data_IF_692335616861
#
_entry.id   IF_692335616861
#
_cell.length_a   1.000
_cell.length_b   1.000
_cell.length_c   1.000
_cell.angle_alpha   90.00
_cell.angle_beta   90.00
_cell.angle_gamma   90.00
#
_symmetry.space_group_name_H-M   'P 1'
#
loop_
_entity.id
_entity.type
_entity.pdbx_description
1 polymer ?
#
# COMPACT_ATOMS: atom_id res chain seq x y z
N UNK A 1 32.76 2.33 -11.63
CA UNK A 1 32.86 1.52 -10.58
C UNK A 1 31.43 0.97 -10.28
N UNK A 2 31.10 -0.55 -10.70
CA UNK A 2 29.66 -1.30 -10.25
C UNK A 2 29.72 -1.28 -8.88
N UNK A 3 28.76 -0.67 -8.18
CA UNK A 3 28.88 -1.22 -6.76
C UNK A 3 27.64 -2.24 -6.71
N UNK A 4 27.76 -3.13 -6.10
CA UNK A 4 27.27 -4.08 -6.09
C UNK A 4 25.85 -3.76 -4.98
N UNK A 5 24.63 -4.21 -5.93
CA UNK A 5 23.75 -4.06 -4.96
C UNK A 5 23.36 -4.66 -4.00
N UNK A 6 22.84 -4.08 -2.91
CA UNK A 6 22.80 -4.48 -1.17
C UNK A 6 22.23 -5.88 -1.20
N UNK A 7 22.45 -6.51 -0.44
CA UNK A 7 21.43 -8.11 -0.32
C UNK A 7 20.23 -7.53 1.15
N UNK A 8 19.33 -7.78 0.74
CA UNK A 8 18.11 -7.59 1.21
C UNK A 8 18.71 -8.37 2.87
N UNK A 9 18.02 -8.09 3.90
CA UNK A 9 18.33 -8.32 4.97
C UNK A 9 16.69 -8.64 6.04
N UNK A 10 16.71 -9.60 7.30
CA UNK A 10 15.42 -9.35 7.66
C UNK A 10 14.99 -8.39 8.36
N UNK A 11 15.42 -7.11 8.36
CA UNK A 11 15.44 -5.64 8.69
C UNK A 11 14.53 -5.12 7.59
N UNK A 12 14.55 -5.70 6.71
CA UNK A 12 14.20 -4.48 5.22
C UNK A 12 12.87 -4.81 5.15
N UNK A 13 12.11 -6.47 5.77
CA UNK A 13 10.60 -6.77 5.82
C UNK A 13 10.14 -7.15 5.10
N UNK A 14 10.92 -7.21 3.82
CA UNK A 14 10.18 -7.12 2.20
C UNK A 14 8.98 -8.70 2.17
N UNK A 15 7.93 -7.91 1.81
CA UNK A 15 6.72 -9.19 1.77
C UNK A 15 6.44 -9.36 0.08
N UNK A 16 5.55 -10.20 0.07
CA UNK A 16 4.76 -10.49 -1.48
C UNK A 16 3.39 -11.10 -0.91
N UNK A 17 2.52 -11.20 -1.89
CA UNK A 17 1.00 -11.61 -1.87
C UNK A 17 1.34 -12.87 -2.43
N UNK A 18 0.35 -13.78 -2.45
CA UNK A 18 0.79 -15.00 -2.87
C UNK A 18 -0.28 -14.55 -4.38
N UNK A 19 -0.95 -13.85 -4.32
CA UNK A 19 -1.72 -13.07 -5.60
C UNK A 19 -0.76 -12.57 -6.51
N UNK A 20 0.15 -12.13 -6.21
CA UNK A 20 0.86 -11.40 -6.75
C UNK A 20 1.84 -12.25 -7.70
N UNK A 21 2.70 -13.44 -7.06
CA UNK A 21 3.75 -14.70 -7.29
C UNK A 21 2.87 -15.40 -8.14
N UNK A 22 1.75 -15.67 -7.41
CA UNK A 22 0.74 -17.02 -8.26
C UNK A 22 -0.09 -16.51 -8.99
N UNK A 23 0.15 -14.61 -9.35
CA UNK A 23 -0.53 -14.58 -10.51
C UNK A 23 -0.35 -15.68 -12.10
N UNK A 24 -1.56 -15.97 -12.69
CA UNK A 24 -1.53 -16.79 -13.57
C UNK A 24 -1.64 -16.20 -15.11
N UNK A 25 -1.58 -14.82 -14.99
CA UNK A 25 -1.45 -13.76 -16.23
C UNK A 25 -2.64 -14.22 -16.71
N UNK A 26 -3.89 -14.21 -16.41
CA UNK A 26 -5.52 -14.09 -17.12
C UNK A 26 -5.15 -12.81 -17.16
N UNK A 27 -5.91 -11.94 -17.55
CA UNK A 27 -6.76 -10.62 -17.86
C UNK A 27 -7.90 -10.77 -18.73
N UNK A 28 -8.70 -9.73 -18.71
CA UNK A 28 -10.41 -9.64 -19.31
C UNK A 28 -10.01 -10.11 -21.01
N UNK A 29 -8.67 -10.28 -21.47
CA UNK A 29 -9.19 -10.59 -23.18
C UNK A 29 -8.46 -11.85 -23.24
N UNK A 30 -7.74 -12.43 -22.25
CA UNK A 30 -6.87 -13.75 -22.62
C UNK A 30 -6.91 -14.67 -21.34
N UNK A 31 -6.82 -15.58 -21.60
CA UNK A 31 -6.73 -17.12 -20.44
C UNK A 31 -5.73 -16.81 -19.94
N UNK A 32 -5.00 -18.01 -18.79
CA UNK A 32 -4.03 -17.99 -18.35
C UNK A 32 -2.55 -18.78 -19.30
N UNK A 33 -1.53 -17.78 -18.95
CA UNK A 33 -0.22 -18.02 -19.62
C UNK A 33 0.54 -18.99 -18.47
N UNK A 34 -0.23 -18.71 -17.04
CA UNK A 34 1.16 -19.92 -16.26
C UNK A 34 0.49 -20.92 -15.54
N UNK A 35 0.74 -22.16 -15.14
CA UNK A 35 0.21 -23.24 -14.16
C UNK A 35 -0.30 -22.20 -12.67
N UNK A 36 -1.42 -22.85 -12.16
CA UNK A 36 -1.19 -22.78 -10.94
C UNK A 36 -0.32 -22.76 -10.02
N UNK A 37 0.44 -21.67 -9.22
CA UNK A 37 1.15 -21.75 -8.47
C UNK A 37 1.15 -22.26 -6.46
N UNK A 38 1.48 -23.28 -6.57
CA UNK A 38 1.44 -24.04 -5.07
C UNK A 38 1.97 -23.18 -3.89
N UNK A 39 1.16 -23.07 -2.76
CA UNK A 39 1.38 -22.04 -1.85
C UNK A 39 2.64 -22.29 -1.31
N UNK A 40 3.32 -23.62 -1.32
CA UNK A 40 4.48 -23.93 -0.13
C UNK A 40 5.52 -24.01 -1.07
N UNK A 41 5.25 -24.30 -2.22
CA UNK A 41 6.31 -23.80 -3.50
C UNK A 41 6.65 -22.16 -3.56
N UNK A 42 5.56 -21.45 -3.32
CA UNK A 42 5.75 -20.03 -3.43
C UNK A 42 6.61 -19.33 -1.79
N UNK A 43 6.38 -20.06 -0.87
CA UNK A 43 7.27 -20.08 0.00
C UNK A 43 8.75 -20.08 0.29
N UNK A 44 9.42 -21.12 -0.73
CA UNK A 44 10.69 -21.80 -0.86
C UNK A 44 10.87 -21.04 -1.82
N UNK A 45 10.19 -20.33 -2.67
CA UNK A 45 10.92 -19.33 -3.53
C UNK A 45 10.88 -17.79 -3.57
N UNK A 46 10.48 -17.49 -2.54
CA UNK A 46 10.24 -16.20 -1.92
C UNK A 46 11.52 -15.95 -0.73
N UNK A 47 11.33 -16.67 0.29
CA UNK A 47 12.73 -17.36 1.24
C UNK A 47 14.06 -17.47 -0.04
N UNK A 48 14.01 -18.16 -0.81
CA UNK A 48 15.15 -18.15 -2.03
C UNK A 48 15.53 -16.47 -2.17
N UNK A 49 14.89 -15.51 -2.45
CA UNK A 49 14.86 -14.16 -3.09
C UNK A 49 15.27 -13.55 -1.90
N UNK A 50 15.09 -14.07 -0.47
CA UNK A 50 15.73 -13.11 0.53
C UNK A 50 14.16 -12.13 1.14
N UNK A 51 13.23 -12.45 0.52
CA UNK A 51 11.62 -12.00 1.49
C UNK A 51 11.43 -11.98 2.63
N UNK A 52 11.28 -11.78 3.63
CA UNK A 52 10.82 -11.29 5.04
C UNK A 52 9.31 -12.43 5.14
N UNK A 53 8.80 -12.29 4.37
CA UNK A 53 7.28 -12.54 4.53
C UNK A 53 6.65 -12.74 3.00
N UNK A 54 5.32 -13.18 3.80
CA UNK A 54 4.32 -13.38 2.83
C UNK A 54 2.88 -12.96 3.26
N UNK A 55 1.90 -12.63 2.05
CA UNK A 55 0.81 -12.53 2.34
C UNK A 55 -0.45 -13.00 1.71
N UNK A 56 -1.62 -13.68 1.81
CA UNK A 56 -2.52 -14.21 1.02
C UNK A 56 -4.18 -13.53 1.44
N UNK A 57 -4.71 -14.23 0.32
CA UNK A 57 -6.17 -14.00 0.25
C UNK A 57 -6.51 -15.32 0.62
N UNK A 58 -8.28 -15.23 1.30
CA UNK A 58 -8.01 -16.57 2.22
C UNK A 58 -8.56 -17.62 0.81
N UNK A 59 -9.03 -17.04 -0.44
CA UNK A 59 -8.89 -17.75 -0.93
C UNK A 59 -7.78 -18.13 -2.05
N UNK A 60 -6.45 -17.68 -1.88
CA UNK A 60 -5.41 -18.00 -2.51
C UNK A 60 -4.90 -19.42 -1.73
N UNK A 61 -5.26 -19.43 -0.86
CA UNK A 61 -4.80 -20.46 0.11
C UNK A 61 -6.24 -21.98 0.52
N UNK A 62 -7.12 -21.28 0.66
CA UNK A 62 -8.28 -22.26 0.88
C UNK A 62 -9.17 -21.80 -0.55
N UNK A 63 -9.55 -22.90 -1.24
CA UNK A 63 -10.48 -22.67 -2.79
C UNK A 63 -11.62 -22.74 -1.68
N UNK A 64 -12.78 -21.72 -2.49
CA UNK A 64 -13.57 -21.36 -1.94
C UNK A 64 -14.52 -22.23 -2.07
N UNK A 65 -15.36 -22.64 -0.86
CA UNK A 65 -16.20 -23.75 -0.98
C UNK A 65 -15.86 -24.84 -0.01
N UNK A 66 -14.60 -24.85 0.45
CA UNK A 66 -13.81 -26.28 0.51
C UNK A 66 -14.72 -26.51 2.02
N UNK A 67 -14.84 -27.71 1.98
CA UNK A 67 -15.08 -28.12 4.09
C UNK A 67 -14.23 -28.04 4.77
N UNK A 68 -14.05 -28.05 6.27
CA UNK A 68 -13.19 -27.75 7.33
C UNK A 68 -12.13 -28.91 7.08
N UNK A 69 -12.11 -30.25 6.53
CA UNK A 69 -11.36 -30.96 6.53
C UNK A 69 -9.78 -30.46 5.66
N UNK A 70 -10.96 -29.95 4.08
CA UNK A 70 -9.66 -29.78 3.28
C UNK A 70 -8.90 -28.36 3.73
N UNK A 71 -9.75 -27.18 4.53
CA UNK A 71 -9.22 -26.37 4.68
C UNK A 71 -7.95 -26.68 5.79
N UNK A 72 -8.37 -27.45 6.96
CA UNK A 72 -7.37 -27.88 7.90
C UNK A 72 -6.11 -28.38 7.61
N UNK A 73 -6.50 -29.35 6.47
CA UNK A 73 -5.06 -29.72 5.67
C UNK A 73 -4.39 -29.07 4.80
N UNK A 74 -5.14 -28.15 4.47
CA UNK A 74 -3.93 -26.67 4.06
C UNK A 74 -3.85 -26.06 4.59
N UNK A 75 -3.99 -25.27 5.80
CA UNK A 75 -3.42 -24.92 6.80
C UNK A 75 -1.96 -25.89 7.33
N UNK A 76 -2.49 -26.99 7.90
CA UNK A 76 -1.66 -27.24 8.59
C UNK A 76 -0.45 -27.30 7.86
N UNK A 77 -0.63 -27.83 6.41
CA UNK A 77 0.78 -27.67 5.14
C UNK A 77 1.66 -26.32 4.88
N UNK A 78 0.20 -25.22 5.23
CA UNK A 78 1.06 -23.92 4.87
C UNK A 78 1.96 -23.89 6.47
N UNK A 79 1.33 -23.87 6.94
CA UNK A 79 2.19 -23.76 8.69
C UNK A 79 3.37 -24.57 8.78
N UNK A 80 3.45 -25.94 8.19
CA UNK A 80 4.67 -26.17 8.14
C UNK A 80 5.77 -25.80 7.47
N UNK A 81 5.23 -25.53 6.14
CA UNK A 81 6.00 -24.59 4.69
C UNK A 81 6.46 -23.18 5.92
N UNK A 82 5.64 -22.07 6.31
CA UNK A 82 6.34 -21.11 7.13
C UNK A 82 7.20 -21.67 8.07
N UNK A 83 7.37 -22.84 8.86
CA UNK A 83 8.03 -22.82 9.88
C UNK A 83 9.68 -23.42 9.25
N UNK A 84 9.45 -24.08 7.77
CA UNK A 84 10.54 -24.59 6.95
C UNK A 84 11.20 -23.61 6.28
N UNK A 85 10.55 -22.55 5.63
CA UNK A 85 11.66 -21.53 5.10
C UNK A 85 11.68 -20.35 5.78
N UNK A 86 10.97 -20.10 7.26
CA UNK A 86 11.24 -19.16 8.59
C UNK A 86 10.64 -17.52 8.23
N UNK A 87 9.19 -17.46 6.77
CA UNK A 87 8.65 -16.67 6.68
C UNK A 87 7.47 -16.13 7.26
N UNK A 88 7.48 -15.06 7.40
CA UNK A 88 6.16 -14.13 8.56
C UNK A 88 5.21 -14.26 7.65
N UNK A 89 4.14 -13.94 8.13
CA UNK A 89 2.55 -13.62 7.68
C UNK A 89 2.42 -12.24 8.22
N UNK A 90 2.89 -11.54 7.22
CA UNK A 90 2.80 -9.90 7.00
C UNK A 90 1.37 -8.86 7.66
N UNK A 91 0.37 -10.02 6.24
CA UNK A 91 -0.86 -9.22 6.10
C UNK A 91 -1.52 -10.50 5.51
N UNK A 92 -3.05 -10.29 5.98
CA UNK A 92 -4.09 -11.09 5.39
C UNK A 92 -5.38 -10.11 4.57
N UNK A 93 -5.91 -10.71 3.38
CA UNK A 93 -7.08 -10.33 3.13
C UNK A 93 -8.50 -11.42 2.94
N UNK A 94 -9.43 -10.49 2.70
CA UNK A 94 -10.21 -11.59 2.13
C UNK A 94 -10.90 -11.32 0.38
N UNK A 95 -10.91 -12.08 -0.57
CA UNK A 95 -11.36 -12.17 -1.81
C UNK A 95 -12.62 -11.81 -1.24
N UNK A 96 -13.45 -10.66 -1.43
CA UNK A 96 -14.46 -9.93 -2.02
C UNK A 96 -15.07 -9.38 -3.11
N UNK A 97 -14.36 -10.13 -4.24
CA UNK A 97 -14.53 -9.23 -5.69
C UNK A 97 -14.59 -10.66 -6.61
N UNK A 98 -13.87 -11.67 -6.43
CA UNK A 98 -13.73 -12.70 -7.65
C UNK A 98 -15.37 -13.46 -7.87
N UNK A 99 -15.40 -14.10 -7.04
CA UNK A 99 -17.00 -14.56 -6.46
C UNK A 99 -18.45 -14.02 -7.05
N UNK A 100 -18.90 -14.47 -8.20
CA UNK A 100 -20.38 -13.85 -8.64
C UNK A 100 -21.01 -13.72 -7.59
N UNK A 101 -21.27 -13.68 -6.49
CA UNK A 101 -21.84 -13.08 -5.67
C UNK A 101 -21.79 -11.69 -5.05
N UNK A 102 -20.52 -10.95 -5.17
CA UNK A 102 -20.17 -9.51 -5.05
C UNK A 102 -20.58 -9.38 -6.41
N UNK A 103 -20.43 -9.58 -6.83
CA UNK A 103 -20.89 -8.77 -8.43
C UNK A 103 -21.16 -7.46 -8.69
N UNK A 104 -21.58 -6.92 -7.50
CA UNK A 104 -22.42 -5.64 -7.25
C UNK A 104 -21.82 -4.93 -6.12
N UNK A 105 -21.06 -5.54 -5.07
CA UNK A 105 -20.73 -4.71 -4.02
C UNK A 105 -20.22 -6.56 -3.02
N UNK A 106 -19.94 -6.03 -1.87
CA UNK A 106 -19.71 -7.28 -1.34
C UNK A 106 -20.46 -6.05 0.22
N UNK A 107 -19.32 -5.62 1.35
CA UNK A 107 -19.79 -4.68 2.22
C UNK A 107 -20.68 -3.90 2.18
N UNK A 108 -20.84 -3.60 1.14
CA UNK A 108 -21.84 -1.97 0.41
C UNK A 108 -22.49 -2.54 -0.62
N UNK A 109 -22.82 -3.85 -0.68
CA UNK A 109 -24.18 -4.34 -1.44
C UNK A 109 -25.22 -3.77 -1.60
N UNK A 110 -25.67 -3.46 -2.45
CA UNK A 110 -27.56 -3.36 -2.05
C UNK A 110 -28.20 -4.49 -1.66
N UNK A 111 -27.91 -5.94 -1.12
CA UNK A 111 -28.36 -6.89 -0.73
C UNK A 111 -27.84 -7.22 0.37
N UNK A 112 -28.78 -7.45 1.57
CA UNK A 112 -28.19 -7.39 2.96
C UNK A 112 -27.66 -8.99 2.91
N UNK A 113 -28.06 -10.28 2.54
CA UNK A 113 -27.70 -10.86 2.67
C UNK A 113 -26.28 -11.22 2.03
N UNK A 114 -26.19 -10.67 1.28
CA UNK A 114 -24.54 -10.61 0.78
C UNK A 114 -23.72 -9.51 1.03
N UNK A 115 -24.28 -8.71 2.28
CA UNK A 115 -23.27 -7.96 3.15
C UNK A 115 -22.95 -8.77 4.14
N UNK A 116 -24.04 -9.53 4.73
CA UNK A 116 -24.12 -10.39 5.92
C UNK A 116 -23.03 -11.75 5.58
N UNK A 117 -23.28 -12.34 4.56
CA UNK A 117 -21.92 -13.06 3.60
C UNK A 117 -20.75 -12.70 3.80
N UNK A 118 -20.41 -11.48 3.37
CA UNK A 118 -19.29 -10.69 3.22
C UNK A 118 -18.46 -11.03 4.49
N UNK A 119 -18.81 -9.61 5.72
CA UNK A 119 -18.83 -9.57 6.71
C UNK A 119 -18.40 -10.87 7.60
N UNK A 120 -19.46 -12.13 7.36
CA UNK A 120 -18.92 -13.32 7.94
C UNK A 120 -17.21 -14.20 7.05
N UNK A 121 -17.74 -13.66 6.26
CA UNK A 121 -15.97 -14.82 5.07
C UNK A 121 -15.42 -13.53 6.04
N UNK A 122 -15.25 -12.72 6.33
CA UNK A 122 -13.78 -11.46 6.58
C UNK A 122 -13.62 -12.29 7.90
N UNK A 123 -14.64 -12.29 9.00
CA UNK A 123 -14.46 -12.58 10.25
C UNK A 123 -13.94 -14.41 10.20
N UNK A 124 -13.98 -15.22 9.57
CA UNK A 124 -13.42 -16.14 9.43
C UNK A 124 -11.94 -16.23 8.35
N UNK A 125 -11.65 -15.05 7.93
CA UNK A 125 -10.60 -14.94 7.26
C UNK A 125 -9.49 -14.46 8.77
N UNK A 126 -9.90 -13.53 9.36
CA UNK A 126 -9.69 -12.53 10.20
C UNK A 126 -8.98 -13.97 11.56
N UNK A 127 -9.59 -14.56 12.08
CA UNK A 127 -9.39 -16.36 12.57
C UNK A 127 -7.98 -16.55 12.22
N UNK A 128 -8.10 -16.90 10.69
CA UNK A 128 -7.00 -17.40 10.25
C UNK A 128 -5.72 -16.27 9.89
N UNK A 129 -6.13 -15.50 10.18
CA UNK A 129 -4.85 -14.14 10.06
C UNK A 129 -3.93 -13.88 11.36
N UNK A 130 -4.97 -14.27 12.54
CA UNK A 130 -4.64 -14.31 14.05
C UNK A 130 -3.53 -15.52 14.18
N UNK A 131 -4.49 -16.46 13.65
CA UNK A 131 -3.58 -17.69 13.87
C UNK A 131 -2.10 -18.10 12.90
N UNK A 132 -2.08 -17.70 12.20
CA UNK A 132 -1.04 -16.99 10.94
C UNK A 132 0.05 -16.14 11.89
N UNK A 133 -0.35 -15.26 12.54
CA UNK A 133 0.52 -14.43 12.94
C UNK A 133 0.38 -12.96 12.53
N UNK A 134 -0.37 -12.74 11.40
CA UNK A 134 -0.55 -11.06 10.72
C UNK A 134 -0.90 -10.59 11.83
N UNK A 135 -0.70 -9.37 11.32
CA UNK A 135 -0.76 -7.64 12.71
C UNK A 135 -1.70 -7.00 11.62
N UNK A 136 -1.37 -7.09 10.26
CA UNK A 136 -2.18 -5.87 9.63
C UNK A 136 -3.66 -6.84 8.70
N UNK A 137 -4.78 -6.36 8.66
CA UNK A 137 -5.73 -7.18 7.84
C UNK A 137 -5.98 -5.88 7.00
N UNK A 138 -5.55 -6.16 5.44
CA UNK A 138 -6.10 -5.18 4.65
C UNK A 138 -7.34 -5.35 3.79
N UNK A 139 -7.67 -4.04 3.44
CA UNK A 139 -9.47 -4.53 2.90
C UNK A 139 -9.47 -3.21 1.97
N UNK A 140 -9.64 -4.27 0.83
CA UNK A 140 -9.27 -3.51 -0.59
C UNK A 140 -11.01 -3.70 -1.09
N UNK A 141 -11.38 -2.61 -1.45
CA UNK A 141 -12.88 -2.17 -2.07
C UNK A 141 -13.21 -2.36 -2.94
N UNK A 142 -12.34 -3.63 -4.53
CA UNK A 142 -12.45 -3.58 -5.47
C UNK A 142 -13.77 -3.71 -6.19
N UNK A 143 -14.82 -4.17 -5.25
CA UNK A 143 -16.30 -4.21 -5.73
C UNK A 143 -17.49 -3.09 -5.27
N UNK A 144 -16.50 -2.28 -3.94
CA UNK A 144 -17.48 -1.36 -3.64
C UNK A 144 -17.65 0.00 -4.33
N UNK A 145 -18.73 0.14 -4.72
CA UNK A 145 -18.67 1.16 -5.77
C UNK A 145 -19.85 0.72 -7.26
N UNK A 146 -19.75 1.44 -8.11
CA UNK A 146 -20.40 1.39 -9.34
C UNK A 146 -20.28 1.74 -10.50
N UNK A 147 -20.63 1.02 -11.53
CA UNK A 147 -20.63 1.87 -12.90
C UNK A 147 -21.11 3.22 -13.19
N UNK A 148 -22.56 3.27 -12.59
CA UNK A 148 -23.57 4.63 -12.69
C UNK A 148 -24.23 4.89 -11.25
N UNK A 149 -23.74 6.24 -11.22
CA UNK A 149 -24.33 6.55 -10.34
C UNK A 149 -25.77 6.24 -9.70
N UNK A 150 -26.71 6.05 -10.60
CA UNK A 150 -28.09 6.10 -10.25
C UNK A 150 -28.22 4.30 -9.72
N UNK A 151 -27.27 3.33 -9.77
CA UNK A 151 -27.11 2.21 -8.95
C UNK A 151 -26.59 1.92 -7.62
N UNK A 152 -25.93 3.58 -7.48
CA UNK A 152 -25.80 3.06 -5.74
C UNK A 152 -26.01 4.52 -5.16
N UNK A 153 -26.50 4.30 -3.78
CA UNK A 153 -26.69 5.41 -2.89
C UNK A 153 -25.54 5.71 -2.47
N UNK A 154 -24.45 6.52 -2.38
CA UNK A 154 -23.41 6.23 -2.11
C UNK A 154 -23.47 7.21 -0.34
N UNK A 155 -24.61 7.62 0.31
CA UNK A 155 -24.38 7.91 1.08
C UNK A 155 -25.06 6.72 2.24
N UNK A 156 -25.72 6.14 1.97
CA UNK A 156 -26.28 4.39 2.41
C UNK A 156 -25.01 3.57 1.96
N UNK A 157 -24.88 3.48 1.32
CA UNK A 157 -23.36 2.73 0.55
C UNK A 157 -22.03 2.74 1.78
N UNK A 158 -21.87 4.35 2.13
CA UNK A 158 -20.73 4.68 3.03
C UNK A 158 -21.17 4.38 4.63
N UNK A 159 -22.66 4.29 5.07
CA UNK A 159 -23.19 3.80 5.93
C UNK A 159 -23.20 2.34 6.69
N UNK A 160 -23.59 1.49 5.62
CA UNK A 160 -23.29 0.31 5.37
C UNK A 160 -21.41 -0.47 5.57
N UNK A 161 -20.94 0.39 4.80
CA UNK A 161 -19.24 0.34 4.43
C UNK A 161 -19.20 0.55 6.32
N UNK A 162 -19.36 1.83 6.97
CA UNK A 162 -18.84 2.11 8.50
C UNK A 162 -19.60 0.85 9.47
N UNK A 163 -20.63 0.40 9.12
CA UNK A 163 -21.68 -0.69 10.11
C UNK A 163 -20.56 -1.60 9.90
N UNK A 164 -20.19 -2.12 8.26
CA UNK A 164 -18.99 -3.33 8.69
C UNK A 164 -17.92 -3.30 9.35
N UNK A 165 -17.34 -1.95 9.46
CA UNK A 165 -16.20 -2.33 9.31
C UNK A 165 -16.03 -2.07 11.24
N UNK A 166 -17.34 -0.99 11.71
CA UNK A 166 -17.75 -1.41 13.65
C UNK A 166 -17.64 -2.58 14.05
N UNK A 167 -18.37 -3.47 12.79
CA UNK A 167 -18.56 -5.27 13.19
C UNK A 167 -17.16 -5.82 13.12
N UNK A 168 -16.48 -5.28 12.11
CA UNK A 168 -15.43 -6.36 12.23
C UNK A 168 -14.55 -5.67 13.72
N UNK A 169 -14.19 -4.73 13.73
CA UNK A 169 -13.65 -4.05 14.86
C UNK A 169 -13.53 -4.72 16.38
N UNK A 170 -14.84 -4.59 16.30
CA UNK A 170 -15.42 -5.58 17.86
C UNK A 170 -15.50 -6.62 18.06
N UNK A 171 -15.26 -7.02 16.57
CA UNK A 171 -15.07 -8.51 16.57
C UNK A 171 -13.50 -8.90 16.83
N UNK A 172 -12.31 -7.79 16.13
CA UNK A 172 -11.04 -8.30 16.99
C UNK A 172 -10.73 -7.84 18.25
N UNK A 173 -11.88 -7.07 18.94
CA UNK A 173 -11.52 -6.51 19.89
C UNK A 173 -12.02 -7.40 21.12
N UNK A 174 -13.23 -8.27 21.32
CA UNK A 174 -13.97 -9.08 21.57
C UNK A 174 -13.49 -10.35 21.87
N UNK A 175 -12.68 -10.76 20.50
CA UNK A 175 -11.31 -12.00 20.62
C UNK A 175 -10.13 -11.80 20.74
N UNK A 176 -9.34 -10.08 21.34
CA UNK A 176 -8.01 -9.65 21.88
C UNK A 176 -6.75 -10.22 20.71
N UNK A 177 -7.33 -10.17 19.42
CA UNK A 177 -6.54 -10.22 18.46
C UNK A 177 -5.58 -9.01 18.30
N UNK A 178 -4.21 -9.32 18.32
CA UNK A 178 -3.36 -8.19 17.67
C UNK A 178 -3.34 -8.33 16.47
N UNK A 179 -4.12 -7.30 15.90
CA UNK A 179 -4.85 -7.03 14.51
C UNK A 179 -5.25 -5.80 14.17
N UNK A 180 -4.77 -4.73 13.56
CA UNK A 180 -5.36 -4.08 12.78
C UNK A 180 -6.06 -3.76 11.54
N UNK A 181 -6.90 -2.90 11.00
CA UNK A 181 -7.18 -2.87 9.52
C UNK A 181 -6.25 -1.47 8.87
N UNK A 182 -6.06 -1.99 7.65
CA UNK A 182 -5.75 -1.26 6.56
C UNK A 182 -6.65 -0.88 5.34
N UNK A 183 -7.18 0.46 5.22
CA UNK A 183 -8.08 0.54 3.88
C UNK A 183 -6.99 0.50 2.50
N UNK A 184 -7.13 0.05 1.71
CA UNK A 184 -6.42 0.01 0.60
C UNK A 184 -7.36 0.99 -0.71
N UNK A 185 -6.96 2.34 -0.84
CA UNK A 185 -7.77 3.23 -1.43
C UNK A 185 -7.51 2.86 -3.05
N UNK A 186 -8.49 2.74 -3.91
CA UNK A 186 -8.50 2.79 -5.32
C UNK A 186 -9.52 3.57 -6.24
N UNK A 187 -8.86 4.79 -7.36
CA UNK A 187 -10.34 5.30 -7.90
C UNK A 187 -11.06 4.54 -8.60
N UNK A 188 -10.94 3.65 -9.51
CA UNK A 188 -11.30 2.47 -10.74
C UNK A 188 -11.13 1.27 -10.60
N UNK A 189 -11.64 0.77 -11.44
CA UNK A 189 -10.95 -0.79 -11.69
C UNK A 189 -11.27 -1.93 -10.51
N UNK A 190 -11.71 -2.93 -10.51
CA UNK A 190 -12.87 -3.56 -11.59
C UNK A 190 -14.26 -2.50 -12.15
N UNK A 191 -14.21 -1.98 -10.80
CA UNK A 191 -15.72 -0.91 -11.25
C UNK A 191 -15.46 0.52 -11.87
N UNK A 192 -16.22 1.06 -12.47
CA UNK A 192 -16.14 2.48 -12.93
C UNK A 192 -15.69 3.53 -11.88
N UNK A 193 -16.78 3.68 -10.24
CA UNK A 193 -15.95 4.36 -9.18
C UNK A 193 -15.97 3.21 -8.45
N UNK A 194 -15.14 3.67 -7.43
CA UNK A 194 -14.76 2.91 -6.03
C UNK A 194 -14.98 3.85 -5.10
N UNK A 195 -15.87 3.59 -4.09
CA UNK A 195 -15.77 4.18 -2.70
C UNK A 195 -14.65 4.40 -2.05
N UNK A 196 -14.29 5.75 -1.31
CA UNK A 196 -13.09 5.73 -0.84
C UNK A 196 -11.37 5.75 -1.78
N UNK A 197 -11.95 6.33 -2.86
CA UNK A 197 -11.01 5.98 -4.06
C UNK A 197 -9.39 7.09 -3.86
N UNK A 198 -9.63 7.60 -2.99
CA UNK A 198 -7.63 7.72 -2.68
C UNK A 198 -7.82 8.04 -0.93
N UNK A 199 -6.11 8.24 -0.37
CA UNK A 199 -5.48 8.06 0.98
C UNK A 199 -6.67 8.94 1.36
N UNK A 200 -7.01 10.18 0.94
CA UNK A 200 -7.75 11.28 1.95
C UNK A 200 -9.03 10.53 2.31
N UNK A 201 -9.89 10.31 1.20
CA UNK A 201 -11.18 9.92 1.22
C UNK A 201 -11.00 8.83 2.21
N UNK A 202 -10.24 7.88 2.82
CA UNK A 202 -10.12 7.11 3.16
C UNK A 202 -9.57 7.04 4.82
N UNK A 203 -9.11 8.18 4.71
CA UNK A 203 -8.72 9.24 6.33
C UNK A 203 -9.96 9.60 6.81
N UNK A 204 -10.61 10.44 6.08
CA UNK A 204 -12.03 10.89 6.56
C UNK A 204 -12.91 10.21 6.76
N UNK A 205 -12.80 9.05 6.05
CA UNK A 205 -13.75 7.67 6.36
C UNK A 205 -13.78 7.13 7.74
N UNK A 206 -12.29 7.10 7.98
CA UNK A 206 -11.70 6.69 9.05
C UNK A 206 -11.83 7.35 10.67
N UNK A 207 -12.16 8.85 10.03
CA UNK A 207 -12.41 9.53 11.10
C UNK A 207 -13.79 9.17 11.52
N UNK A 208 -14.95 8.46 10.81
CA UNK A 208 -16.18 8.49 11.21
C UNK A 208 -16.62 7.00 12.28
N UNK A 209 -15.32 6.36 11.85
CA UNK A 209 -15.59 4.67 12.45
C UNK A 209 -15.68 5.00 14.43
N UNK A 210 -16.11 3.84 14.62
CA UNK A 210 -16.49 4.11 16.50
C UNK A 210 -14.93 3.51 16.98
N UNK A 211 -14.23 3.10 16.43
CA UNK A 211 -12.91 2.22 16.30
C UNK A 211 -11.57 3.14 15.58
N UNK A 212 -11.73 4.68 15.07
CA UNK A 212 -10.74 4.80 14.59
C UNK A 212 -9.01 4.34 14.30
N UNK A 213 -8.65 4.31 16.03
CA UNK A 213 -7.51 3.77 16.38
C UNK A 213 -6.91 2.09 15.69
N UNK A 214 -8.39 1.46 15.52
CA UNK A 214 -7.70 -0.09 14.64
C UNK A 214 -7.72 0.16 13.45
N UNK A 215 -8.19 1.39 12.55
CA UNK A 215 -7.94 1.77 11.03
C UNK A 215 -7.07 2.51 10.85
N UNK A 216 -6.30 2.06 10.01
CA UNK A 216 -5.13 3.28 8.88
C UNK A 216 -5.59 2.91 7.68
N UNK A 217 -4.66 3.22 6.87
CA UNK A 217 -4.44 3.21 5.19
C UNK A 217 -3.44 2.07 5.09
N UNK A 218 -3.42 1.64 3.74
CA UNK A 218 -2.82 0.88 3.00
C UNK A 218 -2.65 1.21 1.50
N UNK A 219 -1.78 2.79 1.73
CA UNK A 219 -1.38 3.48 0.12
C UNK A 219 -0.71 2.37 -0.93
N UNK A 220 -1.28 2.41 -1.74
CA UNK A 220 -0.90 1.92 -3.57
C UNK A 220 0.31 3.14 -4.50
N UNK A 221 1.06 2.92 -4.76
CA UNK A 221 1.61 3.35 -5.79
C UNK A 221 0.87 3.82 -6.90
N UNK A 222 0.40 2.69 -7.80
CA UNK A 222 -0.50 2.55 -8.86
C UNK A 222 -1.68 3.19 -8.72
N UNK A 223 -2.39 3.09 -7.74
CA UNK A 223 -3.63 3.70 -7.36
C UNK A 223 -3.60 4.96 -7.18
N UNK A 224 -2.42 5.33 -6.45
CA UNK A 224 -2.29 6.70 -6.61
C UNK A 224 -2.56 7.37 -7.65
N UNK A 225 -1.19 7.09 -8.56
CA UNK A 225 -1.07 7.97 -9.84
C UNK A 225 -1.93 7.35 -10.80
N UNK A 226 -2.66 6.26 -10.95
CA UNK A 226 -4.10 6.13 -11.94
C UNK A 226 -5.02 7.08 -11.47
N UNK A 227 -5.23 7.80 -10.12
CA UNK A 227 -6.17 9.27 -9.69
C UNK A 227 -5.14 10.42 -10.45
N UNK A 228 -4.50 10.57 -10.74
CA UNK A 228 -3.33 11.74 -11.92
C UNK A 228 -2.69 12.49 -10.09
N UNK A 229 -2.91 11.30 -8.98
CA UNK A 229 -2.09 11.99 -8.18
C UNK A 229 -0.63 11.92 -7.40
N UNK A 230 0.05 12.59 -7.00
CA UNK A 230 1.42 12.35 -6.40
C UNK A 230 1.64 11.50 -5.17
N UNK A 231 1.75 10.36 -5.71
CA UNK A 231 1.80 8.74 -4.55
C UNK A 231 2.88 9.55 -3.08
N UNK A 232 3.75 9.84 -3.51
CA UNK A 232 4.71 10.18 -2.10
C UNK A 232 3.60 11.59 -1.33
N UNK A 233 2.90 12.37 -2.18
CA UNK A 233 2.24 12.93 -0.72
C UNK A 233 1.18 12.13 -0.38
N UNK A 234 0.14 11.07 -0.78
CA UNK A 234 -0.80 10.39 -0.16
C UNK A 234 -0.10 9.39 1.15
N UNK A 235 1.02 9.06 1.04
CA UNK A 235 2.17 8.03 1.81
C UNK A 235 2.62 9.38 2.62
N UNK A 236 2.50 10.83 2.66
CA UNK A 236 3.41 11.91 3.44
C UNK A 236 2.19 12.08 4.73
N UNK A 237 0.45 11.96 3.60
CA UNK A 237 -0.65 12.00 4.86
C UNK A 237 -1.22 11.26 5.68
N UNK A 238 -0.91 10.14 5.39
CA UNK A 238 -1.05 8.84 5.73
C UNK A 238 0.01 8.95 7.18
N UNK A 239 1.18 9.14 7.09
CA UNK A 239 2.23 9.33 8.12
C UNK A 239 2.04 10.50 8.52
N UNK A 240 1.57 11.59 8.46
CA UNK A 240 1.12 12.75 9.08
C UNK A 240 -0.21 12.62 10.06
N UNK A 241 -1.02 11.90 9.40
CA UNK A 241 -2.09 11.33 10.58
C UNK A 241 -1.80 10.17 11.63
N UNK A 242 -0.42 9.44 11.24
CA UNK A 242 -0.44 8.49 12.33
C UNK A 242 -1.07 7.13 11.56
N UNK A 243 -1.63 6.71 10.29
CA UNK A 243 -2.43 5.76 9.93
C UNK A 243 -1.91 5.08 9.04
N UNK A 244 -0.70 4.99 8.52
CA UNK A 244 0.06 4.38 7.61
C UNK A 244 0.46 3.31 8.20
N UNK A 245 -0.60 2.13 8.38
CA UNK A 245 -0.17 0.70 8.60
C UNK A 245 0.29 -0.07 8.03
N UNK A 246 0.33 -0.20 6.71
CA UNK A 246 1.09 -0.50 5.27
C UNK A 246 0.82 0.33 4.47
N UNK A 247 1.97 -0.42 3.41
CA UNK A 247 2.62 -0.01 1.97
C UNK A 247 2.12 -1.32 1.52
N UNK A 248 1.96 -0.80 0.08
CA UNK A 248 2.05 -1.45 -1.14
C UNK A 248 2.87 -0.94 -2.44
N UNK A 249 3.80 -1.38 -2.82
CA UNK A 249 4.71 -0.86 -3.38
C UNK A 249 4.70 -1.53 -5.21
N UNK A 250 4.59 -0.44 -6.28
CA UNK A 250 4.83 -1.26 -7.32
C UNK A 250 5.11 -0.42 -8.12
N UNK A 251 4.81 -0.29 -9.90
CA UNK A 251 5.06 0.69 -10.58
C UNK A 251 3.91 0.90 -11.13
N UNK A 252 3.67 2.41 -11.87
CA UNK A 252 2.53 2.56 -12.92
C UNK A 252 3.32 3.90 -13.86
N UNK A 253 2.53 4.43 -15.15
CA UNK A 253 2.57 5.28 -16.08
C UNK A 253 1.52 5.81 -15.75
N UNK A 254 1.48 6.65 -14.74
CA UNK A 254 0.38 8.03 -14.94
C UNK A 254 -1.09 7.38 -15.13
N UNK A 255 -1.87 8.25 -15.07
CA UNK A 255 -3.69 7.74 -15.58
C UNK A 255 -3.52 6.56 -16.56
N UNK A 256 -4.06 5.27 -16.23
CA UNK A 256 -4.46 4.34 -17.15
C UNK A 256 -5.27 3.40 -16.25
N UNK A 257 -4.98 1.82 -16.78
CA UNK A 257 -5.88 1.04 -15.79
C UNK A 257 -4.58 0.47 -15.21
N UNK A 258 -4.79 -0.22 -14.06
CA UNK A 258 -3.77 -0.93 -12.73
C UNK A 258 -2.64 -1.50 -13.79
N UNK A 259 -1.20 -1.23 -13.62
CA UNK A 259 -0.65 -1.80 -14.37
C UNK A 259 0.29 -2.63 -13.32
N UNK A 260 0.13 -2.16 -12.28
CA UNK A 260 0.28 -3.45 -11.50
C UNK A 260 2.40 -3.80 -11.77
N UNK A 261 3.01 -2.62 -12.45
CA UNK A 261 4.29 -3.12 -12.81
C UNK A 261 5.46 -3.36 -11.42
N UNK A 262 6.17 -3.94 -11.88
CA UNK A 262 7.40 -4.67 -10.86
C UNK A 262 7.72 -2.93 -9.69
N UNK A 263 7.90 -2.71 -8.34
CA UNK A 263 8.67 -1.72 -8.33
C UNK A 263 9.75 -0.83 -8.89
N UNK A 264 9.71 0.39 -8.92
CA UNK A 264 10.79 0.90 -9.71
C UNK A 264 10.42 0.69 -11.50
N UNK A 265 9.67 0.72 -11.92
CA UNK A 265 9.62 0.27 -13.21
C UNK A 265 8.31 1.19 -13.38
N UNK A 266 8.61 1.87 -14.95
CA UNK A 266 7.46 2.71 -15.05
C UNK A 266 8.07 4.32 -14.16
N UNK A 267 7.35 5.06 -13.11
CA UNK A 267 7.88 6.58 -12.83
C UNK A 267 8.55 6.17 -11.75
N UNK A 268 9.92 5.85 -12.13
CA UNK A 268 11.34 5.74 -11.59
C UNK A 268 11.59 6.51 -9.91
N UNK A 269 10.98 8.20 -10.76
CA UNK A 269 11.60 9.51 -10.00
C UNK A 269 10.39 9.54 -8.83
N UNK A 270 9.28 9.05 -9.31
CA UNK A 270 8.32 9.07 -8.18
C UNK A 270 8.23 7.55 -6.68
N UNK A 271 8.95 6.45 -7.50
CA UNK A 271 9.71 5.75 -6.84
C UNK A 271 10.55 6.27 -5.38
N UNK A 272 11.50 6.71 -6.39
CA UNK A 272 12.45 7.54 -5.51
C UNK A 272 11.46 8.32 -4.45
N UNK A 273 10.62 9.43 -4.44
CA UNK A 273 9.96 10.33 -3.94
C UNK A 273 9.08 9.42 -2.81
N UNK A 274 8.82 8.40 -2.82
CA UNK A 274 8.30 7.10 -1.90
C UNK A 274 9.08 6.68 -0.92
N UNK A 275 10.41 6.39 -1.33
CA UNK A 275 11.45 5.80 -0.70
C UNK A 275 12.20 6.93 0.16
N UNK A 276 11.88 8.49 -0.31
CA UNK A 276 12.28 9.31 0.42
C UNK A 276 11.33 9.68 1.73
N UNK A 277 10.05 9.50 1.33
CA UNK A 277 8.93 9.88 2.38
C UNK A 277 8.84 8.56 3.25
N UNK A 278 8.92 7.71 3.20
CA UNK A 278 8.78 6.39 3.91
C UNK A 278 10.42 6.62 4.98
N UNK A 279 11.32 6.71 4.70
CA UNK A 279 13.02 6.84 5.57
C UNK A 279 12.45 8.10 6.07
N UNK A 280 12.51 9.39 5.95
CA UNK A 280 11.75 10.65 6.63
C UNK A 280 10.82 10.32 8.07
N UNK A 281 9.39 9.54 7.20
CA UNK A 281 8.80 9.25 8.02
C UNK A 281 8.87 8.23 8.85
N UNK A 282 10.13 7.94 9.13
CA UNK A 282 10.14 6.77 10.24
C UNK A 282 9.72 5.71 9.78
N UNK A 283 8.89 5.29 8.76
CA UNK A 283 8.20 3.73 8.47
C UNK A 283 9.04 2.73 8.87
N UNK A 284 8.77 1.87 9.86
CA UNK A 284 9.35 0.54 9.83
C UNK A 284 8.03 -0.69 10.46
N UNK A 285 7.42 -0.50 9.29
CA UNK A 285 6.22 -1.69 8.98
C UNK A 285 7.12 -2.95 7.98
N UNK A 286 6.16 -3.73 7.05
CA UNK A 286 6.26 -4.20 6.17
C UNK A 286 6.89 -3.83 5.33
N UNK A 287 7.23 -3.99 4.26
CA UNK A 287 7.61 -3.08 2.87
C UNK A 287 7.02 -4.40 1.60
N UNK A 288 5.52 -4.72 1.50
CA UNK A 288 5.03 -4.99 0.38
C UNK A 288 5.32 -4.60 -0.88
N UNK A 289 5.43 -5.33 -2.14
CA UNK A 289 5.40 -5.38 -3.22
C UNK A 289 3.93 -5.66 -3.76
N UNK A 290 2.92 -5.33 -3.90
CA UNK A 290 1.78 -5.64 -5.13
C UNK A 290 1.64 -5.55 -6.58
N UNK A 291 2.37 -6.26 -6.99
CA UNK A 291 2.87 -5.92 -8.75
C UNK A 291 2.27 -7.21 -9.21
N UNK A 292 2.19 -7.00 -10.66
CA UNK A 292 2.12 -8.87 -11.38
C UNK A 292 3.10 -9.08 -12.11
N UNK A 293 4.16 -9.94 -12.10
CA UNK A 293 4.72 -10.48 -13.24
C UNK A 293 3.95 -9.96 -14.66
N UNK A 294 4.43 -9.40 -15.99
CA UNK A 294 4.15 -9.17 -16.96
C UNK A 294 3.50 -10.97 -18.14
N UNK A 295 2.67 -10.54 -18.71
CA UNK A 295 2.09 -11.71 -19.19
C UNK A 295 3.06 -12.90 -19.74
N UNK A 296 3.68 -12.26 -20.48
CA UNK A 296 5.20 -13.25 -21.30
C UNK A 296 5.79 -14.22 -20.25
N UNK A 297 5.87 -13.73 -19.33
CA UNK A 297 6.83 -14.43 -18.36
C UNK A 297 6.66 -15.55 -17.98
N UNK A 298 7.82 -16.82 -18.24
CA UNK A 298 7.83 -18.05 -17.25
C UNK A 298 7.93 -17.54 -15.72
N UNK A 299 7.58 -18.84 -14.96
CA UNK A 299 8.18 -19.03 -13.86
C UNK A 299 8.94 -18.22 -13.51
N UNK A 300 10.49 -18.54 -14.07
CA UNK A 300 11.64 -18.44 -13.67
C UNK A 300 11.46 -16.74 -13.77
N UNK A 301 10.98 -15.82 -14.86
CA UNK A 301 10.67 -14.39 -14.69
C UNK A 301 9.98 -13.93 -13.97
N UNK A 302 9.06 -14.77 -13.52
CA UNK A 302 7.99 -14.20 -11.71
C UNK A 302 9.36 -13.95 -11.23
N UNK A 303 10.20 -15.05 -10.65
CA UNK A 303 10.85 -14.82 -9.32
C UNK A 303 11.92 -13.66 -9.51
N UNK A 304 12.71 -13.75 -11.29
CA UNK A 304 13.45 -12.63 -11.13
C UNK A 304 12.77 -11.17 -11.10
N UNK A 305 11.64 -10.89 -11.23
CA UNK A 305 10.98 -9.52 -11.11
C UNK A 305 10.96 -9.37 -9.72
N UNK A 306 10.29 -10.81 -8.86
CA UNK A 306 9.99 -10.40 -7.47
C UNK A 306 11.46 -9.71 -6.94
N UNK A 307 12.83 -10.31 -7.28
CA UNK A 307 13.85 -10.37 -6.79
C UNK A 307 14.28 -9.01 -7.17
N UNK A 308 14.16 -8.56 -8.81
CA UNK A 308 14.33 -7.17 -9.01
C UNK A 308 13.53 -6.02 -8.29
N UNK A 309 11.74 -5.98 -7.64
CA UNK A 309 11.39 -5.72 -6.50
C UNK A 309 12.50 -5.31 -5.81
N UNK A 310 12.81 -5.73 -4.95
CA UNK A 310 13.34 -5.98 -3.72
C UNK A 310 14.89 -4.89 -4.15
N UNK A 311 15.38 -5.77 -5.05
CA UNK A 311 17.17 -4.64 -5.73
C UNK A 311 16.45 -3.21 -5.67
N UNK A 312 15.76 -2.89 -6.89
CA UNK A 312 14.96 -1.60 -7.26
C UNK A 312 14.76 -0.93 -5.72
N UNK A 313 14.66 -1.12 -4.41
CA UNK A 313 14.36 -0.81 -3.47
C UNK A 313 15.85 -0.54 -2.53
N UNK A 314 16.25 -1.19 -2.81
CA UNK A 314 17.32 -1.39 -1.78
C UNK A 314 17.81 0.07 -2.90
N UNK A 315 18.25 -0.65 -4.16
CA UNK A 315 19.19 1.09 -5.14
C UNK A 315 18.46 2.35 -4.88
N UNK A 316 17.13 2.59 -5.00
CA UNK A 316 16.93 3.83 -4.61
C UNK A 316 16.48 4.07 -3.20
N UNK A 317 16.63 3.19 -2.00
CA UNK A 317 16.89 3.58 -0.40
C UNK A 317 18.80 3.98 -0.13
N UNK A 318 19.25 3.32 -1.25
CA UNK A 318 20.94 3.91 -1.03
C UNK A 318 20.82 5.65 -1.64
N UNK A 319 20.26 5.64 -3.00
CA UNK A 319 20.41 6.44 -3.40
C UNK A 319 19.95 8.02 -2.71
N UNK A 320 18.60 7.70 -2.23
CA UNK A 320 17.90 8.55 -1.30
C UNK A 320 19.04 8.92 0.00
N UNK A 321 19.35 8.35 0.69
CA UNK A 321 20.38 8.14 1.55
C UNK A 321 21.67 8.83 1.34
N UNK A 322 22.10 9.17 0.16
CA UNK A 322 23.44 9.49 -0.95
C UNK A 322 22.89 11.27 -1.00
N UNK A 323 21.65 11.27 -1.66
CA UNK A 323 21.23 12.75 -2.12
C UNK A 323 20.64 13.11 -0.19
N UNK A 324 20.25 12.88 0.42
CA UNK A 324 20.20 13.38 1.59
C UNK A 324 21.59 13.70 2.39
N UNK A 325 22.40 13.33 2.18
CA UNK A 325 23.92 13.09 3.52
C UNK A 325 24.53 14.27 2.18
N UNK A 326 24.33 14.44 1.20
CA UNK A 326 25.31 15.38 -0.32
C UNK A 326 25.40 16.89 0.74
N UNK A 327 26.62 17.59 0.97
CA UNK A 327 26.58 18.91 1.32
C UNK A 327 25.42 20.13 0.17
N UNK A 328 25.43 19.42 -0.88
CA UNK A 328 24.88 20.71 -1.71
C UNK A 328 24.07 20.60 -1.74
N UNK A 329 23.09 19.72 -1.44
CA UNK A 329 21.74 19.13 -0.96
C UNK A 329 21.47 19.82 -0.15
N UNK A 330 22.23 20.07 1.15
CA UNK A 330 21.37 20.39 2.10
C UNK A 330 21.81 21.99 1.73
N UNK A 331 22.57 22.79 1.56
CA UNK A 331 22.71 24.16 1.53
C UNK A 331 21.88 24.35 0.24
N UNK A 332 21.22 23.60 -0.57
CA UNK A 332 20.12 23.92 -1.49
C UNK A 332 18.50 24.03 -0.59
N UNK A 333 18.73 22.98 0.37
CA UNK A 333 17.45 23.16 1.48
C UNK A 333 17.32 24.35 2.27
N UNK A 334 18.42 24.74 2.31
CA UNK A 334 17.93 26.11 3.66
C UNK A 334 17.88 27.40 2.56
N UNK A 335 18.93 27.55 1.37
CA UNK A 335 18.61 28.66 0.47
C UNK A 335 16.57 28.46 0.04
N UNK A 336 16.38 27.29 -0.07
CA UNK A 336 14.82 26.94 -0.47
C UNK A 336 14.21 27.30 0.52
N UNK A 337 14.60 27.66 1.83
CA UNK A 337 13.87 27.87 3.08
C UNK A 337 12.79 26.86 3.68
N UNK A 338 13.36 25.67 3.16
CA UNK A 338 12.70 24.10 4.40
C UNK A 338 12.70 24.00 5.59
N UNK A 339 14.10 24.21 6.19
CA UNK A 339 14.14 24.12 7.94
C UNK A 339 12.83 24.89 8.62
N UNK A 340 12.61 26.51 7.82
CA UNK A 340 11.80 27.40 7.97
C UNK A 340 10.62 26.86 8.74
N UNK A 341 10.19 25.81 7.77
CA UNK A 341 8.59 25.27 7.90
C UNK A 341 8.47 24.49 8.97
N UNK A 342 9.54 23.84 9.99
CA UNK A 342 9.97 23.65 11.73
C UNK A 342 9.78 24.79 12.57
N UNK A 343 9.43 26.06 12.12
CA UNK A 343 9.27 26.94 12.99
C UNK A 343 7.64 27.43 12.97
N UNK A 344 6.48 27.13 14.09
CA UNK A 344 5.53 27.64 14.05
C UNK A 344 5.17 29.00 13.40
N UNK A 345 4.12 29.10 13.00
CA UNK A 345 3.73 30.70 12.27
C UNK A 345 3.25 31.37 13.30
N UNK A 346 2.67 30.80 14.57
CA UNK A 346 2.77 31.63 15.61
C UNK A 346 3.33 31.10 16.87
N UNK A 347 4.40 32.10 17.18
CA UNK A 347 4.96 32.08 18.59
C UNK A 347 3.74 31.40 19.70
N UNK A 348 4.07 31.05 20.81
CA UNK A 348 3.19 29.94 21.91
C UNK A 348 2.57 31.25 22.91
N UNK A 349 1.39 31.41 22.55
CA UNK A 349 0.28 32.29 22.81
C UNK A 349 -0.01 33.32 21.92
N UNK A 350 0.62 33.30 20.86
CA UNK A 350 0.03 34.27 19.96
C UNK A 350 -1.29 33.63 19.14
N UNK A 351 -1.94 34.44 18.93
CA UNK A 351 -3.38 34.56 17.69
C UNK A 351 -3.15 35.41 16.78
N UNK A 352 -4.70 35.49 16.19
CA UNK A 352 -4.84 36.01 14.96
C UNK A 352 -4.80 37.83 15.44
N UNK A 353 -5.31 38.17 17.03
CA UNK A 353 -5.24 39.39 17.11
C UNK A 353 -3.30 39.95 16.84
N UNK A 354 -2.72 38.91 17.60
CA UNK A 354 -1.16 39.84 16.96
C UNK A 354 -0.75 39.73 15.84
N UNK A 355 -1.30 39.03 14.55
CA UNK A 355 -1.99 38.93 13.64
C UNK A 355 -2.14 40.70 13.29
N UNK A 356 -2.91 40.63 13.26
CA UNK A 356 -3.52 42.30 12.97
C UNK A 356 -2.33 43.53 13.25
N UNK A 357 -1.59 43.42 14.18
CA UNK A 357 -0.86 44.50 15.23
C UNK A 357 0.58 44.28 14.01
N UNK A 358 0.84 43.01 13.15
CA UNK A 358 1.59 42.62 13.31
C UNK A 358 2.68 43.42 12.22
N UNK A 359 3.68 43.94 12.06
CA UNK A 359 4.17 44.58 11.08
C UNK A 359 4.29 43.98 9.72
N UNK A 360 3.58 44.69 8.63
CA UNK A 360 3.85 44.10 7.10
C UNK A 360 4.75 44.12 6.99
N UNK A 361 5.83 42.86 5.94
CA UNK A 361 6.88 43.00 5.99
C UNK A 361 7.03 43.79 4.29
N UNK A 362 8.21 43.78 3.79
CA UNK A 362 8.54 44.06 2.48
C UNK A 362 8.26 42.67 1.71
N UNK A 363 6.92 43.06 1.10
CA UNK A 363 6.36 42.58 0.35
C UNK A 363 7.29 42.39 -0.85
N UNK A 364 7.82 42.76 -1.56
CA UNK A 364 8.62 43.49 -3.25
C UNK A 364 10.01 42.52 -2.56
N UNK A 365 10.20 43.05 -1.52
CA UNK A 365 11.70 42.14 -1.37
C UNK A 365 11.25 40.48 -0.93
N UNK A 366 10.29 40.00 -0.34
CA UNK A 366 9.85 38.81 -0.36
C UNK A 366 9.53 38.33 -1.52
N UNK A 367 8.94 38.77 -2.67
CA UNK A 367 8.56 38.29 -3.70
C UNK A 367 9.61 38.19 -4.46
N UNK A 368 10.71 39.03 -4.54
CA UNK A 368 11.89 38.72 -5.54
C UNK A 368 12.96 37.44 -4.88
N UNK A 369 12.29 37.27 -3.72
CA UNK A 369 13.39 36.10 -3.12
C UNK A 369 13.92 34.85 -3.98
N UNK A 370 14.54 34.55 -4.01
CA UNK A 370 14.79 33.45 -5.10
C UNK A 370 14.79 31.83 -4.01
N UNK A 371 14.16 30.94 -4.67
CA UNK A 371 13.59 29.72 -3.80
C UNK A 371 14.32 28.52 -4.40
N UNK A 372 15.44 27.91 -5.01
CA UNK A 372 16.30 27.07 -5.63
C UNK A 372 16.03 25.67 -5.88
N UNK A 373 13.95 25.51 -6.03
CA UNK A 373 13.75 24.25 -6.60
C UNK A 373 14.28 23.59 -7.29
N UNK A 374 14.61 24.67 -9.03
CA UNK A 374 15.10 23.38 -9.70
C UNK A 374 16.15 23.17 -8.96
N UNK A 375 17.38 23.45 -8.54
CA UNK A 375 18.54 23.01 -8.41
C UNK A 375 18.42 21.68 -7.26
N UNK A 376 17.58 21.91 -6.53
CA UNK A 376 17.20 20.65 -5.82
C UNK A 376 16.55 19.30 -6.63
N UNK A 377 15.78 19.58 -7.04
CA UNK A 377 15.37 18.53 -8.52
C UNK A 377 16.40 17.88 -9.21
N UNK A 378 17.48 19.06 -9.97
CA UNK A 378 18.43 18.45 -10.56
C UNK A 378 19.13 17.61 -9.81
N UNK A 379 19.53 17.86 -8.46
CA UNK A 379 20.31 17.44 -7.89
C UNK A 379 19.69 16.01 -7.52
N UNK A 380 18.56 15.84 -7.15
CA UNK A 380 17.56 14.66 -7.58
C UNK A 380 18.20 13.74 -8.56
N UNK A 381 17.89 13.91 -9.76
CA UNK A 381 17.93 14.07 -10.71
C UNK A 381 19.95 13.00 -11.07
N UNK A 382 20.53 13.83 -10.49
CA UNK A 382 22.27 13.81 -10.91
C UNK A 382 22.62 12.28 -9.72
N UNK A 383 21.87 12.46 -8.55
CA UNK A 383 21.65 10.91 -7.98
C UNK A 383 21.14 10.20 -8.16
N UNK A 384 19.53 9.90 -9.19
CA UNK A 384 19.15 9.37 -9.73
C UNK A 384 19.93 8.41 -11.12
N UNK A 385 20.31 8.66 -11.73
CA UNK A 385 21.15 8.61 -12.90
C UNK A 385 22.68 8.05 -12.32
N UNK A 386 22.91 8.08 -10.80
CA UNK A 386 24.76 8.07 -10.38
C UNK A 386 25.89 8.64 -11.03
N UNK A 387 25.02 10.18 -11.51
CA UNK A 387 26.20 11.00 -11.62
C UNK A 387 27.16 11.33 -10.03
N UNK A 388 26.07 11.81 -9.45
CA UNK A 388 26.35 11.82 -7.60
C UNK A 388 26.60 10.84 -6.72
N UNK A 389 27.02 10.45 -5.93
CA UNK A 389 26.94 8.92 -5.00
C UNK A 389 27.76 8.90 -4.54
#
# INVERSE_FOLDING_TARGET
>A
MNRPIPAPTPADKFSFGLWTVGWQARDPFGDATRAPMDPVHALEQLAAIGAYGVNFHDDDLIPFGSDDSVRDGIIERFKKGLAETGLAVTTATTNLFTHPVFKEGALTSNNRDVRRFAIRKVMRNIDLAAELGAQVYVCWGGREGAEYGAAKDVPAALDRYQEAFNVLGDYVVDHGYDLRFAIEPKPNEPRGDILLPTVGHALAFIESLDRPELVGVNPEIGHEEMAGLNAAAGYAQALWHGKLFHIDLNGQNGPKYDQDLRFGAGNVRGAFWVVDTLLAGGYDGPVHFDYKPVRPETEAGVWASARACIDNYLILREKVRAFRADPEVQEALVEAGLPELAVPTLAAGEGWRELLDWPLPDVDALAAREVAMERLDQLALEHLYGVRG
#
